data_IF_009264649572
#
_entry.id   IF_009264649572
#
_cell.length_a   1.000
_cell.length_b   1.000
_cell.length_c   1.000
_cell.angle_alpha   90.00
_cell.angle_beta   90.00
_cell.angle_gamma   90.00
#
_symmetry.space_group_name_H-M   'P 1'
#
loop_
_entity.id
_entity.type
_entity.pdbx_description
1 polymer ?
#
# COMPACT_ATOMS: atom_id res chain seq x y z
N UNK A 1 -1.55 -36.51 33.74
CA UNK A 1 -2.30 -36.11 32.35
C UNK A 1 -3.25 -35.29 32.76
N UNK A 2 -3.02 -33.14 32.10
CA UNK A 2 -4.04 -32.80 32.44
C UNK A 2 -4.32 -31.99 30.68
N UNK A 3 -4.90 -32.12 30.49
CA UNK A 3 -5.79 -31.22 29.35
C UNK A 3 -6.53 -30.27 29.80
N UNK A 4 -5.84 -28.72 29.32
CA UNK A 4 -6.37 -27.75 29.67
C UNK A 4 -6.31 -27.35 27.89
N UNK A 5 -7.30 -26.22 27.41
CA UNK A 5 -8.01 -25.79 26.94
C UNK A 5 -7.74 -23.97 26.85
N UNK A 6 -7.10 -23.89 26.62
CA UNK A 6 -6.85 -22.42 26.39
C UNK A 6 -5.81 -21.76 25.47
N UNK A 7 -6.03 -21.20 24.11
CA UNK A 7 -5.56 -20.09 23.56
C UNK A 7 -4.67 -18.93 24.76
N UNK A 8 -3.50 -19.02 25.29
CA UNK A 8 -2.80 -18.16 25.91
C UNK A 8 -2.50 -17.04 25.08
N UNK A 9 -3.17 -15.75 24.88
CA UNK A 9 -2.58 -14.86 23.88
C UNK A 9 -1.15 -14.56 24.89
N UNK A 10 -0.30 -15.02 24.45
CA UNK A 10 1.08 -14.52 24.67
C UNK A 10 1.52 -13.04 24.08
N UNK A 11 1.75 -12.17 24.41
CA UNK A 11 2.13 -10.84 23.87
C UNK A 11 3.64 -10.65 24.61
N UNK A 12 4.56 -11.47 23.21
CA UNK A 12 6.04 -11.24 23.20
C UNK A 12 6.44 -9.42 23.28
N UNK A 13 7.21 -9.29 24.05
CA UNK A 13 7.99 -8.11 24.16
C UNK A 13 9.43 -8.26 23.24
N UNK A 14 9.80 -7.69 21.97
CA UNK A 14 10.63 -8.23 21.06
C UNK A 14 11.14 -6.63 20.76
N UNK A 15 12.49 -6.46 21.25
CA UNK A 15 13.21 -5.58 20.92
C UNK A 15 12.23 -4.20 21.60
N UNK A 16 11.70 -4.26 22.51
CA UNK A 16 11.16 -3.25 22.97
C UNK A 16 9.46 -2.90 22.11
N UNK A 17 9.04 -3.82 21.34
CA UNK A 17 7.79 -3.96 20.82
C UNK A 17 6.95 -4.43 21.24
N UNK A 18 5.99 -4.64 21.57
CA UNK A 18 4.82 -5.41 21.77
C UNK A 18 4.57 -6.61 20.54
N UNK A 19 4.61 -7.26 19.91
CA UNK A 19 4.45 -8.18 19.21
C UNK A 19 2.81 -9.01 19.32
N UNK A 20 1.82 -8.59 18.83
CA UNK A 20 0.44 -9.40 19.09
C UNK A 20 0.53 -10.91 18.05
N UNK A 21 0.20 -11.68 19.15
CA UNK A 21 -0.07 -13.04 18.34
C UNK A 21 -1.22 -13.82 18.55
N UNK A 22 -2.38 -12.87 18.01
CA UNK A 22 -3.96 -13.30 17.70
C UNK A 22 -3.33 -13.47 15.86
N UNK A 23 -4.28 -14.81 16.01
CA UNK A 23 -5.00 -14.56 14.21
C UNK A 23 -6.17 -14.45 14.61
N UNK A 24 -6.93 -13.63 13.65
CA UNK A 24 -7.98 -13.39 13.26
C UNK A 24 -8.89 -14.18 13.73
N UNK A 25 -10.08 -14.43 14.47
CA UNK A 25 -11.18 -15.17 13.87
C UNK A 25 -11.66 -14.95 12.73
N UNK A 26 -12.08 -16.51 11.98
CA UNK A 26 -12.68 -16.62 10.79
C UNK A 26 -14.01 -16.20 10.90
N UNK A 27 -14.69 -15.42 11.90
CA UNK A 27 -15.85 -15.00 11.89
C UNK A 27 -15.72 -13.31 12.43
N UNK A 28 -14.62 -13.33 12.61
CA UNK A 28 -14.23 -11.29 12.83
C UNK A 28 -14.73 -10.49 11.54
N UNK A 29 -15.48 -9.75 11.39
CA UNK A 29 -15.92 -9.44 10.41
C UNK A 29 -15.37 -7.89 10.28
N UNK A 30 -15.00 -7.08 9.58
CA UNK A 30 -14.52 -5.60 9.88
C UNK A 30 -15.42 -4.40 10.14
N UNK A 31 -14.57 -3.94 11.16
CA UNK A 31 -15.18 -2.85 12.06
C UNK A 31 -15.76 -1.69 10.91
N UNK A 32 -17.44 -1.08 11.33
CA UNK A 32 -18.37 -0.83 9.98
C UNK A 32 -17.67 0.87 10.12
N UNK A 33 -16.90 0.86 8.81
CA UNK A 33 -16.49 2.31 9.39
C UNK A 33 -17.54 3.14 8.47
N UNK A 34 -17.58 4.56 8.92
CA UNK A 34 -18.81 5.59 8.74
C UNK A 34 -18.73 5.72 7.24
N UNK A 35 -19.77 5.71 6.17
CA UNK A 35 -19.98 5.41 4.96
C UNK A 35 -19.20 6.87 4.05
N UNK A 36 -19.01 8.03 4.45
CA UNK A 36 -18.27 8.98 4.04
C UNK A 36 -16.78 9.07 4.13
N UNK A 37 -16.20 8.56 5.21
CA UNK A 37 -14.79 9.02 5.61
C UNK A 37 -13.81 7.83 4.71
N UNK A 38 -12.67 8.61 4.17
CA UNK A 38 -11.61 8.06 3.70
C UNK A 38 -10.53 7.80 4.90
N UNK A 39 -11.24 7.03 5.89
CA UNK A 39 -10.85 6.40 6.42
C UNK A 39 -10.94 4.56 6.17
N UNK A 40 -10.01 4.40 6.06
CA UNK A 40 -9.97 2.65 6.50
C UNK A 40 -9.13 1.72 7.70
N UNK A 41 -9.64 0.32 7.47
CA UNK A 41 -8.60 -0.19 8.62
C UNK A 41 -7.84 -0.55 7.88
N UNK A 42 -6.46 -0.83 8.62
CA UNK A 42 -4.87 -1.28 8.09
C UNK A 42 -4.49 -2.33 8.39
N UNK A 43 -5.18 -2.90 10.11
CA UNK A 43 -4.85 -3.88 10.53
C UNK A 43 -5.44 -3.97 11.80
N UNK A 44 -5.12 -4.54 12.94
CA UNK A 44 -5.28 -4.83 13.97
C UNK A 44 -4.39 -5.15 14.86
N UNK A 45 -4.10 -4.34 16.63
CA UNK A 45 -3.37 -4.41 17.27
C UNK A 45 -3.84 -4.72 18.12
N UNK A 46 -3.11 -5.35 19.60
CA UNK A 46 -3.30 -6.08 20.47
C UNK A 46 -5.08 -5.53 21.16
N UNK A 47 -5.21 -4.25 21.60
CA UNK A 47 -6.38 -3.98 21.96
C UNK A 47 -7.01 -2.95 21.27
N UNK A 48 -7.14 -3.28 20.00
CA UNK A 48 -8.37 -2.85 18.48
C UNK A 48 -7.51 -2.17 16.83
N UNK A 49 -8.07 -1.73 16.33
CA UNK A 49 -7.61 -1.47 14.93
C UNK A 49 -7.07 -0.46 14.73
N UNK A 50 -6.07 -0.20 13.70
CA UNK A 50 -5.40 0.53 13.61
C UNK A 50 -6.13 0.54 12.14
N UNK A 51 -6.01 1.97 12.51
CA UNK A 51 -7.32 3.11 11.12
C UNK A 51 -6.17 4.14 10.73
N UNK A 52 -6.73 4.29 9.05
CA UNK A 52 -5.59 5.18 8.64
C UNK A 52 -6.66 6.29 7.79
N UNK A 53 -6.49 7.41 7.39
CA UNK A 53 -6.93 8.28 7.50
C UNK A 53 -6.42 9.47 5.91
N UNK A 54 -6.95 8.67 4.67
CA UNK A 54 -6.54 9.74 3.32
C UNK A 54 -6.16 11.13 3.29
N UNK A 55 -7.32 11.47 4.00
CA UNK A 55 -7.76 12.98 4.05
C UNK A 55 -6.77 13.90 4.81
N UNK A 56 -6.30 12.89 5.80
CA UNK A 56 -5.51 13.52 6.99
C UNK A 56 -4.27 13.60 6.38
N UNK A 57 -3.71 12.14 6.23
CA UNK A 57 -2.85 11.54 5.64
C UNK A 57 -2.32 10.78 4.07
N UNK A 58 -2.17 11.48 3.00
CA UNK A 58 -2.63 11.14 1.73
C UNK A 58 -1.69 10.41 1.51
N UNK A 59 -0.37 10.01 1.83
CA UNK A 59 0.55 9.15 1.22
C UNK A 59 1.22 8.48 2.25
N UNK A 60 1.03 6.64 1.62
CA UNK A 60 1.66 5.98 2.42
C UNK A 60 2.82 4.68 1.75
N UNK A 61 3.74 4.85 2.11
CA UNK A 61 4.36 3.77 1.95
C UNK A 61 4.44 2.16 2.62
N UNK A 62 4.38 1.01 1.51
CA UNK A 62 4.14 -0.35 2.17
C UNK A 62 5.15 -0.64 1.62
N UNK A 63 6.22 -1.37 2.52
CA UNK A 63 7.38 -2.66 2.32
C UNK A 63 7.22 -3.84 2.71
N UNK A 64 8.12 -4.43 2.11
CA UNK A 64 7.61 -6.11 2.84
C UNK A 64 7.75 -7.06 1.84
N UNK A 65 9.16 -7.99 1.93
CA UNK A 65 9.46 -9.08 1.02
C UNK A 65 7.67 -9.84 0.40
N UNK A 66 8.15 -10.65 -0.26
CA UNK A 66 7.18 -11.87 -0.64
C UNK A 66 6.83 -12.77 -0.05
N UNK A 67 5.61 -12.98 0.05
CA UNK A 67 4.67 -13.90 1.25
C UNK A 67 4.59 -13.29 2.33
N UNK A 68 5.01 -11.71 2.92
CA UNK A 68 4.74 -11.77 4.42
C UNK A 68 3.45 -10.92 4.51
N UNK A 69 2.52 -10.45 3.13
CA UNK A 69 0.97 -10.04 3.35
C UNK A 69 1.34 -8.72 2.55
N UNK A 70 2.61 -8.23 1.85
CA UNK A 70 2.48 -6.88 1.32
C UNK A 70 1.10 -6.60 0.13
N UNK A 71 0.74 -7.89 -0.71
CA UNK A 71 0.03 -7.84 -2.00
C UNK A 71 -1.09 -7.86 -1.55
N UNK A 72 -1.77 -8.69 -0.29
CA UNK A 72 -2.85 -9.19 0.47
C UNK A 72 -3.17 -7.94 1.34
N UNK A 73 -2.11 -7.04 1.21
CA UNK A 73 -2.59 -6.06 2.46
C UNK A 73 -3.14 -4.78 1.56
N UNK A 74 -2.34 -4.51 0.05
CA UNK A 74 -2.93 -3.36 -0.62
C UNK A 74 -4.18 -3.94 -1.22
N UNK A 75 -5.02 -5.45 -1.70
CA UNK A 75 -5.68 -5.58 -1.70
C UNK A 75 -7.11 -5.24 -0.82
N UNK A 76 -6.67 -5.62 0.54
CA UNK A 76 -7.72 -4.93 1.80
C UNK A 76 -8.29 -3.93 1.63
N UNK A 77 -7.03 -2.72 1.22
CA UNK A 77 -6.54 -1.66 1.24
C UNK A 77 -7.40 -1.39 0.09
N UNK A 78 -7.89 -1.89 -1.03
CA UNK A 78 -8.10 -1.40 -2.33
C UNK A 78 -9.79 -1.58 -2.37
N UNK A 79 -10.28 -2.64 -1.55
CA UNK A 79 -11.60 -2.82 -1.33
C UNK A 79 -12.65 -1.77 0.05
N UNK A 80 -11.74 -1.29 0.17
CA UNK A 80 -12.17 -0.32 1.23
C UNK A 80 -12.13 1.36 0.55
N UNK A 81 -11.60 1.39 -0.33
CA UNK A 81 -11.62 2.93 -0.69
C UNK A 81 -12.60 3.41 -1.81
N UNK A 82 -12.92 4.70 -1.20
CA UNK A 82 -14.11 4.84 -1.77
C UNK A 82 -13.36 6.15 -3.02
N UNK A 83 -12.87 6.18 -3.92
CA UNK A 83 -12.82 6.84 -5.37
C UNK A 83 -12.25 6.05 -6.14
N UNK A 84 -11.85 6.99 -7.17
CA UNK A 84 -11.35 6.35 -8.82
C UNK A 84 -9.62 5.81 -8.07
N UNK A 85 -9.41 4.36 -8.37
CA UNK A 85 -8.33 4.03 -8.60
C UNK A 85 -7.63 3.51 -9.61
N UNK A 86 -5.93 4.08 -9.49
CA UNK A 86 -4.55 3.86 -10.71
C UNK A 86 -3.71 2.75 -9.74
N UNK A 87 -3.96 1.62 -10.41
CA UNK A 87 -3.32 0.02 -9.87
C UNK A 87 -2.50 0.41 -10.82
N UNK A 88 -1.31 0.40 -10.21
CA UNK A 88 0.31 0.19 -11.56
C UNK A 88 0.97 -1.09 -10.85
N UNK A 89 0.73 -2.24 -11.38
CA UNK A 89 1.77 -3.92 -11.70
C UNK A 89 2.33 -3.85 -12.71
N UNK A 90 3.92 -3.66 -12.63
CA UNK A 90 4.86 -3.45 -13.94
C UNK A 90 4.82 -4.99 -14.37
N UNK A 91 4.64 -6.32 -13.11
CA UNK A 91 4.68 -7.75 -13.11
C UNK A 91 4.13 -8.42 -13.75
N UNK A 92 2.78 -7.73 -14.67
CA UNK A 92 1.60 -8.16 -15.67
C UNK A 92 0.27 -8.26 -15.01
N UNK A 93 0.10 -8.13 -13.78
CA UNK A 93 -1.03 -7.71 -13.21
C UNK A 93 -1.78 -8.97 -12.49
N UNK A 94 -1.03 -10.35 -12.75
CA UNK A 94 -1.12 -11.35 -12.31
C UNK A 94 -1.58 -11.52 -10.74
N UNK A 95 -1.23 -10.58 -9.56
CA UNK A 95 -1.86 -10.34 -8.50
C UNK A 95 -2.93 -9.55 -8.73
N UNK A 96 -3.30 -9.32 -9.09
CA UNK A 96 -5.18 -8.19 -9.20
C UNK A 96 -6.32 -8.37 -9.92
N UNK A 97 -5.41 -9.68 -11.09
CA UNK A 97 -6.54 -9.55 -12.41
C UNK A 97 -6.99 -8.76 -13.38
N UNK A 98 -6.73 -7.16 -12.82
CA UNK A 98 -7.31 -6.51 -13.61
C UNK A 98 -6.26 -4.99 -13.14
N UNK A 99 -5.61 -4.12 -13.61
CA UNK A 99 -4.72 -3.22 -13.11
C UNK A 99 -5.13 -1.73 -14.41
N UNK A 100 -4.53 -0.94 -13.94
CA UNK A 100 -4.54 0.32 -14.92
C UNK A 100 -3.90 0.21 -15.87
N UNK A 101 -2.27 -0.31 -15.46
CA UNK A 101 -1.04 -0.14 -16.33
C UNK A 101 -0.08 -1.48 -15.73
N UNK A 102 0.40 -2.27 -16.77
CA UNK A 102 0.96 -3.58 -16.73
C UNK A 102 2.24 -2.65 -17.46
N UNK A 103 2.94 -2.40 -18.21
CA UNK A 103 4.08 -1.74 -18.56
C UNK A 103 4.09 -0.24 -17.87
N UNK A 104 5.56 0.36 -18.41
CA UNK A 104 6.04 1.52 -18.27
C UNK A 104 5.29 2.28 -18.85
N UNK A 105 5.32 2.64 -20.26
CA UNK A 105 4.54 3.77 -21.15
C UNK A 105 2.87 3.31 -20.40
N UNK A 106 2.13 2.76 -20.27
CA UNK A 106 0.76 2.86 -19.81
C UNK A 106 1.13 3.52 -18.03
N UNK A 107 1.95 3.30 -17.51
CA UNK A 107 2.49 3.69 -16.20
C UNK A 107 2.65 5.34 -16.38
N UNK A 108 3.21 5.61 -17.19
CA UNK A 108 3.36 6.96 -17.59
C UNK A 108 2.90 7.78 -17.74
N UNK A 109 1.51 7.22 -18.92
CA UNK A 109 0.56 8.16 -19.38
C UNK A 109 -0.80 7.98 -18.05
N UNK A 110 -0.83 7.10 -17.30
CA UNK A 110 -2.02 7.19 -16.23
C UNK A 110 -1.27 8.42 -15.03
N UNK A 111 0.32 8.18 -14.75
CA UNK A 111 0.08 9.46 -13.83
C UNK A 111 0.49 10.24 -14.64
N UNK A 112 0.87 11.16 -15.61
CA UNK A 112 0.98 12.27 -16.05
C UNK A 112 -0.83 12.37 -15.95
N UNK A 113 -1.54 11.83 -16.68
CA UNK A 113 -2.93 12.12 -16.41
C UNK A 113 -3.49 12.49 -14.79
N UNK A 114 -2.95 11.53 -13.98
CA UNK A 114 -3.49 12.15 -12.55
C UNK A 114 -2.54 13.57 -12.24
N UNK A 115 -1.47 13.71 -12.68
CA UNK A 115 -0.83 14.98 -12.22
C UNK A 115 -1.66 16.05 -13.11
N UNK A 116 -1.72 16.02 -14.29
CA UNK A 116 -2.82 17.00 -15.20
C UNK A 116 -4.37 17.20 -14.69
N UNK A 117 -4.38 15.93 -14.35
CA UNK A 117 -6.22 16.58 -13.08
C UNK A 117 -6.51 17.04 -11.84
N UNK A 118 -5.28 16.88 -11.25
CA UNK A 118 -5.50 17.76 -9.84
C UNK A 118 -5.24 18.83 -9.54
N UNK A 119 -5.10 19.61 -10.64
CA UNK A 119 -5.43 21.43 -10.52
C UNK A 119 -6.91 21.49 -10.91
N UNK A 120 -7.98 20.70 -11.21
CA UNK A 120 -9.25 20.11 -11.76
C UNK A 120 -10.02 19.93 -11.25
N UNK A 121 -9.87 18.90 -10.23
CA UNK A 121 -11.01 18.34 -9.24
C UNK A 121 -11.08 19.04 -8.32
N UNK A 122 -12.76 18.51 -8.05
CA UNK A 122 -12.95 19.60 -6.78
C UNK A 122 -13.47 19.02 -5.66
N UNK A 123 -13.37 17.48 -5.77
CA UNK A 123 -13.90 16.99 -4.82
C UNK A 123 -14.03 15.25 -4.45
N UNK A 124 -13.18 14.92 -6.01
CA UNK A 124 -13.17 12.91 -6.44
C UNK A 124 -11.91 12.78 -5.41
N UNK A 125 -12.09 11.55 -4.87
CA UNK A 125 -10.44 11.08 -4.53
C UNK A 125 -9.80 9.98 -5.65
N UNK A 126 -8.33 10.62 -5.45
CA UNK A 126 -7.19 9.60 -6.69
C UNK A 126 -6.59 8.38 -5.77
N UNK A 127 -6.64 7.49 -5.63
CA UNK A 127 -5.70 6.13 -5.51
C UNK A 127 -4.84 5.74 -6.11
N UNK A 128 -3.65 6.44 -6.30
CA UNK A 128 -2.69 6.23 -7.12
C UNK A 128 -1.83 4.65 -6.59
N UNK A 129 -2.18 3.60 -6.86
CA UNK A 129 -1.68 2.61 -5.99
C UNK A 129 -0.13 1.51 -6.37
N UNK A 130 0.75 1.99 -6.54
CA UNK A 130 1.98 0.94 -7.32
C UNK A 130 2.66 -0.02 -6.77
N UNK A 131 2.14 -1.13 -7.30
CA UNK A 131 2.36 -2.54 -6.24
C UNK A 131 4.11 -2.82 -5.86
N UNK A 132 5.16 -2.72 -6.89
CA UNK A 132 6.36 -2.54 -6.81
C UNK A 132 7.03 -1.21 -7.39
N UNK A 133 7.15 -0.42 -6.83
CA UNK A 133 7.86 1.01 -7.15
C UNK A 133 9.60 0.81 -8.07
N UNK A 134 10.32 -0.40 -7.33
CA UNK A 134 11.53 -0.60 -7.85
C UNK A 134 11.51 -0.71 -9.23
N UNK A 135 10.27 -1.29 -10.09
CA UNK A 135 9.74 -1.64 -11.76
C UNK A 135 9.49 0.07 -12.29
N UNK A 136 9.25 1.12 -11.48
CA UNK A 136 9.65 2.60 -12.34
C UNK A 136 10.54 3.10 -11.99
N UNK A 137 11.97 2.18 -11.50
CA UNK A 137 13.78 3.17 -11.80
C UNK A 137 13.67 2.84 -13.24
N UNK A 138 14.79 3.41 -13.96
CA UNK A 138 15.16 2.95 -14.57
C UNK A 138 16.39 1.99 -14.53
N UNK A 139 16.73 0.68 -15.40
CA UNK A 139 17.69 -0.16 -15.01
C UNK A 139 18.86 0.81 -15.73
N UNK A 140 20.20 0.72 -14.90
CA UNK A 140 21.36 1.80 -15.37
C UNK A 140 22.29 1.15 -16.32
N UNK A 141 21.68 0.38 -17.39
CA UNK A 141 21.73 -0.06 -18.98
C UNK A 141 21.85 0.74 -19.65
N UNK A 142 20.13 1.36 -19.91
CA UNK A 142 19.36 2.31 -20.50
C UNK A 142 19.94 3.78 -21.08
N UNK A 143 19.69 3.94 -22.29
CA UNK A 143 20.02 5.19 -22.74
C UNK A 143 19.37 6.05 -21.88
N UNK A 144 19.60 7.64 -21.47
CA UNK A 144 18.85 8.69 -21.57
C UNK A 144 16.97 8.68 -22.20
N UNK A 145 17.42 8.20 -24.28
CA UNK A 145 15.94 8.18 -24.51
C UNK A 145 15.51 7.12 -24.20
N UNK A 146 15.94 5.72 -23.76
CA UNK A 146 15.11 4.96 -23.39
C UNK A 146 14.85 4.71 -22.05
N UNK A 147 15.72 6.08 -20.90
CA UNK A 147 14.97 6.13 -19.50
C UNK A 147 14.01 6.64 -19.54
N UNK A 148 13.59 7.17 -20.96
CA UNK A 148 12.17 8.63 -21.20
C UNK A 148 10.98 8.75 -20.46
N UNK A 149 10.46 7.12 -20.13
CA UNK A 149 9.22 6.84 -19.73
C UNK A 149 9.37 7.07 -18.04
N UNK A 150 10.55 6.50 -17.55
CA UNK A 150 11.08 6.03 -15.98
C UNK A 150 11.47 7.31 -15.40
N UNK A 151 11.55 8.18 -15.86
CA UNK A 151 11.90 9.53 -15.82
C UNK A 151 10.86 10.75 -14.98
N UNK A 152 9.93 10.29 -16.33
CA UNK A 152 8.59 11.00 -16.56
C UNK A 152 7.52 10.59 -15.39
N UNK A 153 7.78 8.57 -15.39
CA UNK A 153 6.85 8.36 -14.10
C UNK A 153 7.69 8.80 -12.72
N UNK A 154 8.75 9.11 -12.47
CA UNK A 154 9.68 9.78 -11.29
C UNK A 154 9.14 11.49 -10.98
N UNK A 155 9.23 11.94 -11.78
CA UNK A 155 8.70 13.24 -12.05
C UNK A 155 7.24 13.10 -11.80
N UNK A 156 6.24 12.72 -12.26
CA UNK A 156 4.85 12.41 -11.66
C UNK A 156 4.34 12.19 -10.03
N UNK A 157 5.29 11.10 -9.75
CA UNK A 157 5.41 10.61 -8.31
C UNK A 157 5.80 11.19 -7.42
N UNK A 158 6.97 12.14 -7.71
CA UNK A 158 7.57 13.05 -7.20
C UNK A 158 6.72 14.40 -6.64
N UNK A 159 5.39 14.66 -7.92
CA UNK A 159 4.60 15.95 -8.31
C UNK A 159 3.33 15.37 -7.39
N UNK A 160 2.83 14.15 -7.47
CA UNK A 160 2.09 13.52 -7.15
C UNK A 160 2.02 13.31 -5.33
N UNK A 161 3.51 13.24 -4.78
CA UNK A 161 3.19 13.07 -3.22
C UNK A 161 3.77 14.41 -2.39
N UNK A 162 4.67 15.85 -3.06
CA UNK A 162 3.84 17.04 -3.04
C UNK A 162 2.96 17.42 -3.06
N UNK A 163 1.97 17.73 -3.64
CA UNK A 163 0.85 18.53 -3.92
C UNK A 163 -0.38 17.59 -3.95
N UNK A 164 -0.28 16.02 -3.48
CA UNK A 164 -1.54 15.46 -4.06
C UNK A 164 -2.56 15.59 -3.00
N UNK A 165 -2.04 15.57 -1.55
CA UNK A 165 -3.10 15.80 -0.43
C UNK A 165 -3.86 17.36 -0.68
N UNK A 166 -3.54 18.17 -1.10
CA UNK A 166 -4.07 19.64 -1.61
C UNK A 166 -5.27 19.00 -2.49
N UNK A 167 -5.12 18.19 -3.45
CA UNK A 167 -6.58 17.74 -4.74
C UNK A 167 -6.22 16.67 -4.53
N UNK A 168 -6.73 15.77 -3.27
CA UNK A 168 -7.12 14.49 -2.57
C UNK A 168 -6.95 13.07 -3.46
N UNK A 169 -5.46 13.79 -4.01
CA UNK A 169 -4.49 12.43 -4.73
C UNK A 169 -3.68 11.75 -2.95
N UNK A 170 -3.80 10.35 -3.23
CA UNK A 170 -3.25 9.78 -3.09
C UNK A 170 -2.09 9.02 -3.11
N UNK A 171 -1.25 8.65 -2.57
CA UNK A 171 -0.13 7.76 -3.30
C UNK A 171 0.04 6.75 -1.72
N UNK A 172 -0.20 5.45 -2.70
CA UNK A 172 0.05 3.81 -2.23
C UNK A 172 0.95 3.65 -2.49
N UNK A 173 2.75 3.76 -2.03
CA UNK A 173 4.03 3.30 -3.06
C UNK A 173 4.79 2.20 -2.07
N UNK A 174 4.15 1.13 -2.89
CA UNK A 174 5.07 -0.10 -2.17
C UNK A 174 5.67 -0.86 -2.81
N UNK A 175 6.90 -1.43 -2.08
CA UNK A 175 8.01 -2.23 -2.78
C UNK A 175 8.52 -3.79 -1.87
N UNK A 176 9.24 -4.65 -2.62
CA UNK A 176 9.60 -5.40 -1.75
C UNK A 176 11.14 -5.05 -1.15
N UNK A 177 12.05 -4.12 -1.85
CA UNK A 177 12.92 -3.99 -1.91
C UNK A 177 13.34 -2.43 -1.81
N UNK A 178 13.04 -2.18 -0.23
CA UNK A 178 13.25 -0.68 -0.10
C UNK A 178 14.68 -0.22 -0.10
N UNK A 179 15.30 0.26 -1.13
CA UNK A 179 16.27 1.33 -1.39
C UNK A 179 16.15 2.24 -1.33
N UNK A 180 17.16 3.48 -1.15
CA UNK A 180 17.56 4.59 -0.77
C UNK A 180 16.75 5.46 -2.36
N UNK A 181 17.22 4.61 -3.44
CA UNK A 181 16.90 4.61 -5.06
C UNK A 181 15.49 4.77 -5.24
N UNK A 182 15.05 3.77 -4.91
CA UNK A 182 13.38 3.22 -4.62
C UNK A 182 12.34 4.12 -3.91
N UNK A 183 13.11 4.33 -2.21
CA UNK A 183 12.03 5.10 -1.36
C UNK A 183 13.07 6.79 -1.22
N UNK A 184 13.17 7.38 -2.61
CA UNK A 184 13.71 8.77 -2.33
C UNK A 184 13.00 9.48 -1.56
N UNK A 185 13.93 10.51 -1.56
CA UNK A 185 13.70 12.01 -0.05
C UNK A 185 12.21 12.84 -0.42
N UNK A 186 11.62 12.51 -1.77
CA UNK A 186 10.02 13.48 -1.99
C UNK A 186 9.05 12.54 -1.49
N UNK A 187 9.33 11.27 -1.42
CA UNK A 187 8.23 10.07 -1.25
C UNK A 187 8.45 10.40 -0.03
N UNK A 188 9.75 9.40 0.75
CA UNK A 188 9.98 9.64 2.17
C UNK A 188 9.40 10.86 3.01
N UNK A 189 9.31 12.24 2.25
CA UNK A 189 9.18 13.50 3.31
C UNK A 189 7.58 13.59 3.24
N UNK A 190 7.10 12.99 2.39
CA UNK A 190 5.36 13.12 2.11
C UNK A 190 4.68 11.78 2.55
N UNK A 191 4.85 10.69 2.76
CA UNK A 191 4.97 9.44 3.01
C UNK A 191 4.77 9.74 4.56
N UNK A 192 3.45 10.09 5.80
CA UNK A 192 3.64 10.07 6.88
C UNK A 192 3.66 8.90 7.69
N UNK A 193 2.51 7.45 6.70
CA UNK A 193 2.32 6.56 7.01
C UNK A 193 2.86 5.28 6.74
N UNK A 194 3.74 4.26 7.42
CA UNK A 194 4.38 3.33 6.99
C UNK A 194 4.27 2.28 7.81
N UNK A 195 3.54 1.18 6.63
CA UNK A 195 3.42 -0.14 6.95
C UNK A 195 4.58 -1.21 6.14
N UNK A 196 5.33 -2.12 7.51
CA UNK A 196 6.25 -2.65 7.17
C UNK A 196 6.14 -3.72 7.28
N UNK A 197 5.73 -4.90 6.59
CA UNK A 197 6.03 -6.27 6.72
C UNK A 197 7.86 -6.50 6.85
N UNK A 198 7.39 -7.82 7.21
CA UNK A 198 8.98 -8.51 7.12
C UNK A 198 9.88 -7.82 6.15
N UNK A 199 11.31 -7.62 6.84
CA UNK A 199 12.30 -7.05 5.98
C UNK A 199 13.20 -7.90 5.73
N UNK A 200 14.74 -8.33 4.85
CA UNK A 200 15.40 -9.13 5.10
C UNK A 200 16.61 -8.50 5.73
N UNK A 201 16.63 -7.15 6.08
CA UNK A 201 17.62 -6.52 6.65
C UNK A 201 17.16 -5.17 7.14
N UNK A 202 18.58 -5.26 8.28
CA UNK A 202 17.74 -3.86 9.37
C UNK A 202 18.12 -2.40 8.37
N UNK A 203 19.29 -3.13 7.25
CA UNK A 203 19.20 -1.68 5.93
C UNK A 203 17.77 -1.50 5.00
N UNK A 204 17.30 -2.33 4.57
CA UNK A 204 16.05 -2.53 4.37
C UNK A 204 15.25 -1.77 5.57
N UNK A 205 15.21 -2.10 6.50
CA UNK A 205 14.32 -1.31 7.58
C UNK A 205 14.42 -0.09 7.44
N UNK A 206 15.28 0.42 8.25
CA UNK A 206 15.66 1.67 8.16
C UNK A 206 15.39 2.72 6.89
N UNK A 207 15.88 2.52 5.94
CA UNK A 207 14.73 2.93 4.78
C UNK A 207 13.72 2.94 4.58
N UNK A 208 12.52 1.90 4.44
CA UNK A 208 11.33 1.91 4.65
C UNK A 208 11.01 2.89 6.09
N UNK A 209 11.40 2.40 6.97
CA UNK A 209 10.71 3.43 8.25
C UNK A 209 11.69 4.40 8.88
N UNK A 210 13.14 4.54 8.72
CA UNK A 210 13.15 5.67 9.34
C UNK A 210 14.41 5.04 10.44
N UNK A 211 13.61 3.58 10.82
CA UNK A 211 14.48 2.92 12.23
C UNK A 211 14.55 1.54 11.69
N UNK A 212 15.11 0.42 12.68
CA UNK A 212 14.93 -0.67 12.84
C UNK A 212 14.16 -1.52 12.87
N UNK A 213 13.40 -2.94 12.51
CA UNK A 213 12.54 -3.80 13.29
C UNK A 213 11.71 -4.44 12.21
N UNK A 214 11.57 -4.11 11.10
CA UNK A 214 10.89 -5.14 10.17
C UNK A 214 11.64 -6.38 9.58
N UNK A 215 13.37 -6.21 10.15
CA UNK A 215 14.27 -7.43 9.77
C UNK A 215 13.74 -8.75 10.66
N UNK A 216 13.17 -7.89 11.72
CA UNK A 216 12.83 -8.66 13.06
C UNK A 216 11.74 -9.00 13.80
N UNK A 217 10.62 -8.81 12.91
CA UNK A 217 9.00 -9.44 12.60
C UNK A 217 9.49 -11.08 12.81
N UNK A 218 9.14 -12.36 12.95
CA UNK A 218 9.13 -13.49 12.63
C UNK A 218 8.66 -14.03 11.42
N UNK A 219 9.68 -14.59 11.05
CA UNK A 219 9.73 -15.22 9.60
C UNK A 219 8.11 -16.44 10.04
N UNK A 220 7.54 -16.21 8.76
CA UNK A 220 6.36 -17.37 8.44
C UNK A 220 4.77 -16.51 9.63
N UNK A 221 5.19 -15.56 9.69
CA UNK A 221 4.30 -14.67 10.12
C UNK A 221 3.86 -13.78 9.07
N UNK A 222 2.86 -14.45 8.08
CA UNK A 222 1.95 -14.14 7.32
C UNK A 222 1.22 -12.50 8.13
N UNK A 223 1.08 -11.55 6.71
CA UNK A 223 0.42 -10.21 7.07
C UNK A 223 1.05 -9.52 8.78
N UNK A 224 1.99 -10.20 9.55
CA UNK A 224 2.50 -9.33 10.34
C UNK A 224 3.60 -8.58 9.90
N UNK A 225 2.99 -6.67 10.63
CA UNK A 225 3.60 -5.90 10.28
C UNK A 225 3.84 -5.27 10.89
N UNK A 226 4.49 -3.84 10.80
CA UNK A 226 5.05 -2.56 11.61
C UNK A 226 3.92 -1.96 10.61
N UNK A 227 3.24 -0.75 11.71
CA UNK A 227 2.47 0.57 11.86
C UNK A 227 3.35 1.82 12.50
N UNK A 228 4.40 2.71 11.33
CA UNK A 228 4.79 3.69 11.38
C UNK A 228 4.12 5.06 11.26
N UNK A 229 4.00 5.68 12.01
CA UNK A 229 3.78 7.20 11.57
C UNK A 229 4.39 7.82 12.83
N UNK A 230 3.71 8.94 13.97
CA UNK A 230 4.17 9.69 14.95
C UNK A 230 4.83 8.76 16.04
N UNK A 231 3.98 7.56 15.87
CA UNK A 231 4.13 6.33 17.03
C UNK A 231 4.40 4.94 15.93
N UNK A 232 5.35 3.78 16.68
CA UNK A 232 5.31 2.76 16.27
C UNK A 232 5.21 1.68 16.90
N UNK A 233 4.11 0.81 15.99
CA UNK A 233 3.25 -0.41 17.08
C UNK A 233 3.58 -1.54 16.06
N UNK A 234 3.29 -2.76 16.63
CA UNK A 234 2.93 -4.06 15.60
C UNK A 234 1.74 -3.69 15.19
N UNK A 235 1.35 -4.74 13.94
CA UNK A 235 -0.31 -4.91 13.67
C UNK A 235 -0.04 -6.07 12.99
N UNK A 236 -1.01 -7.32 13.18
CA UNK A 236 -1.80 -8.06 11.95
C UNK A 236 -2.15 -7.50 10.59
N UNK A 237 -2.29 -7.47 9.38
CA UNK A 237 -2.83 -6.95 8.34
C UNK A 237 -4.00 -7.93 8.18
N UNK A 238 -5.13 -7.37 7.58
CA UNK A 238 -6.39 -8.62 7.34
C UNK A 238 -5.69 -9.29 6.14
N UNK A 239 -6.65 -10.47 6.11
CA UNK A 239 -6.73 -11.55 4.78
C UNK A 239 -7.50 -11.60 4.11
N UNK A 240 -7.49 -10.78 2.79
CA UNK A 240 -8.71 -10.71 1.39
C UNK A 240 -8.73 -12.68 1.37
N UNK A 241 -10.20 -12.86 1.67
CA UNK A 241 -10.30 -13.93 1.29
C UNK A 241 -11.19 -13.75 -0.28
N UNK A 242 -10.99 -14.11 -1.05
CA UNK A 242 -11.59 -13.99 -2.33
C UNK A 242 -13.34 -14.75 -2.36
N UNK A 243 -14.28 -14.32 -2.29
CA UNK A 243 -15.43 -14.65 -2.57
C UNK A 243 -16.50 -13.49 -3.08
N UNK A 244 -16.48 -14.42 -4.54
CA UNK A 244 -17.03 -13.60 -5.74
C UNK A 244 -17.01 -12.62 -5.67
N UNK A 245 -15.83 -12.42 -6.36
CA UNK A 245 -15.12 -11.13 -7.23
C UNK A 245 -15.50 -9.45 -6.33
N UNK A 246 -14.38 -8.66 -7.39
CA UNK A 246 -14.07 -7.21 -6.97
C UNK A 246 -14.47 -6.30 -7.18
N UNK A 247 -15.55 -5.72 -7.00
CA UNK A 247 -16.44 -4.24 -7.32
C UNK A 247 -15.47 -2.81 -6.76
N UNK A 248 -14.20 -2.79 -8.09
CA UNK A 248 -13.29 -2.23 -8.01
C UNK A 248 -13.76 -0.97 -9.01
N UNK A 249 -13.81 0.29 -9.09
CA UNK A 249 -13.93 1.13 -10.05
C UNK A 249 -12.13 1.56 -10.27
N UNK A 250 -12.35 0.81 -11.37
CA UNK A 250 -10.72 1.06 -12.53
C UNK A 250 -11.13 1.93 -13.49
N UNK A 251 -10.38 2.89 -13.73
CA UNK A 251 -10.82 3.95 -14.81
C UNK A 251 -10.17 3.07 -16.27
N UNK A 252 -10.64 2.74 -17.03
CA UNK A 252 -10.83 2.14 -18.06
C UNK A 252 -10.19 3.48 -18.86
N UNK A 253 -8.55 3.23 -19.26
CA UNK A 253 -8.23 4.33 -20.35
C UNK A 253 -8.32 4.70 -21.24
N UNK A 254 -9.35 3.67 -21.98
CA UNK A 254 -9.65 3.49 -23.39
C UNK A 254 -10.87 3.85 -23.72
N UNK A 255 -11.97 4.30 -22.82
CA UNK A 255 -13.35 4.62 -22.67
C UNK A 255 -13.61 5.79 -22.26
N UNK A 256 -13.31 7.32 -22.89
CA UNK A 256 -14.11 8.32 -23.00
C UNK A 256 -15.98 8.07 -22.25
N UNK A 257 -16.08 8.26 -21.10
CA UNK A 257 -17.71 8.89 -20.84
C UNK A 257 -18.86 7.96 -20.54
N UNK A 258 -17.95 6.52 -19.75
CA UNK A 258 -19.42 5.95 -18.71
C UNK A 258 -18.91 5.92 -17.34
N UNK A 259 -19.73 6.00 -16.73
CA UNK A 259 -19.54 5.57 -15.37
C UNK A 259 -19.81 4.26 -15.21
N UNK A 260 -19.27 3.60 -15.56
CA UNK A 260 -19.55 1.79 -15.21
C UNK A 260 -18.97 1.13 -14.19
N UNK A 261 -19.57 0.82 -13.48
CA UNK A 261 -19.63 -0.18 -12.73
C UNK A 261 -19.44 -1.48 -12.74
N UNK A 262 -18.15 -1.93 -12.53
CA UNK A 262 -17.42 -3.73 -13.35
C UNK A 262 -17.24 -4.09 -12.17
N UNK A 263 -17.87 -5.51 -11.95
CA UNK A 263 -17.10 -6.84 -11.59
C UNK A 263 -16.01 -7.08 -12.08
N UNK A 264 -14.60 -6.89 -11.03
CA UNK A 264 -13.66 -7.79 -11.46
C UNK A 264 -14.07 -9.34 -10.85
N UNK A 265 -14.02 -9.86 -11.59
CA UNK A 265 -14.22 -11.76 -12.03
C UNK A 265 -12.95 -12.20 -10.86
#
# INVERSE_FOLDING_TARGET
MYIIYGITLVSFYWLGMQVFASDWSKDEQLPILPRSNTSVVIGKFENGYVYHNFKKFAHMIVAGTTGYGKTNFIKCLISQLNGEIVLIDLKGGFDYGKVTATDITQARIELEKVVGEMKQRRQSHIYVIIDEAGELLAPAHLTKKESSDYLACQAAISEIARLGRGFHVHLIYATQYPTKDILNGQVKQNAETRICFRLPTEIASRVALDESGAEALPSGQYGLGIYKKDYKLSMKSFQFEERDGWDVKVRDPQREGSQDTFKIK
#
